data_IF_471358372061
#
_entry.id   IF_471358372061
#
_cell.length_a   1.000
_cell.length_b   1.000
_cell.length_c   1.000
_cell.angle_alpha   90.00
_cell.angle_beta   90.00
_cell.angle_gamma   90.00
#
_symmetry.space_group_name_H-M   'P 1'
#
loop_
_entity.id
_entity.type
_entity.pdbx_description
1 polymer ?
#
# COMPACT_ATOMS: atom_id res chain seq x y z
N UNK A 1 16.58 0.89 -21.45
CA UNK A 1 17.20 1.70 -20.65
C UNK A 1 16.36 0.90 -19.00
N UNK A 2 17.45 1.36 -18.57
CA UNK A 2 17.63 1.18 -17.07
C UNK A 2 17.37 2.39 -16.26
N UNK A 3 16.15 2.19 -15.79
CA UNK A 3 15.40 3.45 -14.95
C UNK A 3 16.66 3.52 -13.74
N UNK A 4 16.77 4.96 -14.13
CA UNK A 4 17.45 5.81 -12.76
C UNK A 4 16.65 5.65 -11.53
N UNK A 5 17.59 5.26 -10.79
CA UNK A 5 17.49 5.42 -9.14
C UNK A 5 16.73 7.10 -8.89
N UNK A 6 16.08 7.59 -7.96
CA UNK A 6 16.26 9.43 -7.63
C UNK A 6 17.51 8.94 -6.71
N UNK A 7 18.61 9.88 -6.92
CA UNK A 7 19.69 9.94 -6.07
C UNK A 7 19.48 10.99 -4.58
N UNK A 8 17.98 11.43 -4.75
CA UNK A 8 17.97 11.68 -3.55
C UNK A 8 16.20 12.02 -3.69
N UNK A 9 15.65 11.16 -2.56
CA UNK A 9 13.82 11.03 -1.95
C UNK A 9 13.40 12.18 -0.62
N UNK A 10 12.71 13.01 -0.95
CA UNK A 10 12.02 13.16 0.08
C UNK A 10 10.78 12.31 0.63
N UNK A 11 10.69 11.63 1.84
CA UNK A 11 9.63 11.49 2.43
C UNK A 11 8.51 12.32 3.52
N UNK A 12 7.45 12.40 3.29
CA UNK A 12 7.12 13.54 4.20
C UNK A 12 5.51 12.71 4.99
N UNK A 13 5.78 12.02 6.16
CA UNK A 13 5.44 11.16 6.62
C UNK A 13 6.14 10.55 7.68
N UNK A 14 7.10 10.31 8.69
CA UNK A 14 7.88 9.49 9.32
C UNK A 14 7.41 8.17 9.57
N UNK A 15 5.81 7.93 9.73
CA UNK A 15 5.54 6.65 10.45
C UNK A 15 5.85 5.56 10.11
N UNK A 16 4.89 4.38 9.78
CA UNK A 16 5.42 3.17 9.43
C UNK A 16 5.51 3.17 7.98
N UNK A 17 4.23 3.45 7.54
CA UNK A 17 4.81 3.27 5.98
C UNK A 17 6.12 4.15 5.48
N UNK A 18 6.34 5.27 5.88
CA UNK A 18 7.17 6.38 5.27
C UNK A 18 8.72 6.00 5.67
N UNK A 19 8.89 5.33 6.81
CA UNK A 19 9.83 4.70 7.31
C UNK A 19 10.33 3.57 6.38
N UNK A 20 9.04 2.84 6.41
CA UNK A 20 9.71 1.33 5.53
C UNK A 20 9.65 1.86 3.65
N UNK A 21 9.31 2.76 3.74
CA UNK A 21 9.81 3.57 1.88
C UNK A 21 10.83 3.95 2.27
N UNK A 22 11.06 4.69 3.04
CA UNK A 22 12.65 5.07 3.04
C UNK A 22 13.37 3.82 3.72
N UNK A 23 13.35 2.93 3.89
CA UNK A 23 14.16 1.99 4.43
C UNK A 23 14.40 1.08 2.51
N UNK A 24 13.15 1.10 1.25
CA UNK A 24 13.46 0.17 0.68
C UNK A 24 14.37 1.31 -0.79
N UNK A 25 14.21 2.50 -0.56
CA UNK A 25 14.94 3.15 -1.32
C UNK A 25 16.12 3.27 -0.97
N UNK A 26 16.91 3.43 0.51
CA UNK A 26 18.17 3.89 0.94
C UNK A 26 18.64 1.99 0.52
N UNK A 27 18.37 1.20 0.86
CA UNK A 27 18.62 -0.32 0.09
C UNK A 27 19.09 -0.18 -1.27
N UNK A 28 18.15 0.51 -2.08
CA UNK A 28 18.26 0.48 -3.36
C UNK A 28 19.76 1.49 -3.76
N UNK A 29 20.08 2.31 -3.03
CA UNK A 29 21.31 3.55 -2.85
C UNK A 29 20.55 4.75 -2.39
N UNK A 30 19.48 4.98 -2.42
CA UNK A 30 18.98 5.84 -3.17
C UNK A 30 19.55 6.88 -0.89
N UNK A 31 19.86 8.83 -1.34
CA UNK A 31 20.13 9.57 -0.47
C UNK A 31 18.01 9.44 0.46
N UNK A 32 17.65 9.30 1.53
CA UNK A 32 16.87 9.42 1.45
C UNK A 32 16.57 10.67 2.96
N UNK A 33 15.69 11.80 2.69
CA UNK A 33 15.54 12.84 3.93
C UNK A 33 14.18 12.41 4.17
N UNK A 34 13.42 12.11 5.63
CA UNK A 34 12.21 12.05 6.19
C UNK A 34 11.86 13.36 6.95
N UNK A 35 10.46 13.73 6.08
CA UNK A 35 9.85 15.07 7.90
C UNK A 35 8.96 14.12 8.42
N UNK A 36 8.74 14.44 9.41
CA UNK A 36 6.70 14.48 10.16
C UNK A 36 7.32 15.64 10.81
N UNK A 37 5.72 16.53 11.27
CA UNK A 37 6.04 17.33 12.05
C UNK A 37 5.95 16.67 13.46
N UNK A 38 5.59 15.37 14.13
CA UNK A 38 5.92 14.82 15.44
C UNK A 38 7.20 14.45 15.24
N UNK A 39 8.15 15.77 16.28
CA UNK A 39 9.84 14.77 16.85
C UNK A 39 10.05 13.56 17.33
N UNK A 40 8.88 12.96 18.22
CA UNK A 40 8.98 11.61 18.44
C UNK A 40 8.91 10.44 17.31
N UNK A 41 7.64 10.71 15.87
CA UNK A 41 7.91 10.00 14.88
C UNK A 41 9.02 9.82 14.03
N UNK A 42 9.81 11.47 14.22
CA UNK A 42 11.33 11.60 13.06
C UNK A 42 12.32 10.70 13.56
N UNK A 43 12.29 10.65 15.69
CA UNK A 43 13.35 10.23 16.15
C UNK A 43 13.53 8.55 15.78
N UNK A 44 12.13 8.50 15.87
CA UNK A 44 11.91 6.74 15.47
C UNK A 44 12.19 5.80 14.61
N UNK A 45 12.80 6.54 13.68
CA UNK A 45 12.60 6.48 11.92
C UNK A 45 13.85 5.65 11.26
N UNK A 46 14.92 6.22 12.15
CA UNK A 46 16.45 5.26 12.11
C UNK A 46 15.90 3.71 12.86
N UNK A 47 15.44 3.82 13.90
CA UNK A 47 15.29 2.48 14.64
C UNK A 47 14.15 1.54 13.92
N UNK A 48 13.30 2.16 13.37
CA UNK A 48 11.73 1.42 12.19
C UNK A 48 12.70 0.97 11.30
N UNK A 49 13.89 1.86 10.18
CA UNK A 49 14.71 1.29 8.78
C UNK A 49 15.67 0.21 9.55
N UNK A 50 16.45 0.04 10.79
CA UNK A 50 17.21 -0.72 11.47
C UNK A 50 16.47 -1.76 11.56
N UNK A 51 15.01 -1.82 12.12
CA UNK A 51 14.38 -2.97 12.43
C UNK A 51 14.01 -3.69 10.96
N UNK A 52 13.52 -2.96 9.92
CA UNK A 52 13.24 -3.99 8.60
C UNK A 52 14.53 -4.30 8.07
N UNK A 53 15.63 -3.35 8.12
CA UNK A 53 17.35 -4.43 8.09
C UNK A 53 17.17 -5.50 8.38
N UNK A 54 16.97 -5.88 9.62
CA UNK A 54 17.44 -7.23 10.50
C UNK A 54 16.25 -7.96 10.24
N UNK A 55 15.12 -7.87 10.06
CA UNK A 55 14.12 -8.69 9.61
C UNK A 55 14.13 -9.34 8.39
N UNK A 56 15.16 -8.15 7.09
CA UNK A 56 15.35 -8.52 6.03
C UNK A 56 16.74 -9.20 6.18
N UNK A 57 17.51 -9.64 6.81
CA UNK A 57 18.87 -10.08 6.62
C UNK A 57 19.71 -9.49 6.47
N UNK A 58 19.74 -8.37 5.80
CA UNK A 58 20.56 -7.03 5.61
C UNK A 58 21.30 -6.17 6.45
N UNK A 59 22.03 -5.76 6.07
CA UNK A 59 23.21 -4.94 6.95
C UNK A 59 22.45 -3.44 7.12
N UNK A 60 22.39 -3.09 8.27
CA UNK A 60 21.66 -1.81 8.31
C UNK A 60 22.28 -1.03 8.84
N UNK A 61 23.88 -0.52 8.95
CA UNK A 61 24.30 0.38 8.90
C UNK A 61 24.51 1.64 7.51
N UNK A 62 24.60 0.99 6.38
CA UNK A 62 24.41 1.60 5.39
C UNK A 62 23.37 1.96 4.71
N UNK A 63 22.67 1.10 5.13
CA UNK A 63 20.96 1.88 4.85
C UNK A 63 20.51 2.78 5.43
N UNK A 64 20.79 2.65 6.92
CA UNK A 64 20.33 3.71 8.05
C UNK A 64 21.83 4.99 7.77
N UNK A 65 22.69 4.72 7.60
CA UNK A 65 23.62 5.87 6.94
C UNK A 65 22.90 6.91 5.81
N UNK A 66 22.37 6.13 4.86
CA UNK A 66 21.79 6.99 3.79
C UNK A 66 20.63 7.87 4.49
N UNK A 67 19.73 7.15 5.28
CA UNK A 67 18.55 7.91 5.68
C UNK A 67 18.64 9.03 7.08
N UNK A 68 18.07 10.26 6.55
CA UNK A 68 18.43 11.34 7.31
C UNK A 68 17.14 11.80 7.92
N UNK A 69 17.04 12.65 8.73
CA UNK A 69 15.51 13.39 8.98
C UNK A 69 15.75 14.48 8.77
N UNK A 70 14.67 15.68 8.36
CA UNK A 70 14.17 17.17 8.76
C UNK A 70 13.32 17.81 9.53
N UNK A 71 13.57 18.72 10.49
CA UNK A 71 12.53 19.52 11.05
C UNK A 71 11.33 20.06 9.84
N UNK A 72 11.40 20.00 8.60
CA UNK A 72 10.30 20.88 7.72
C UNK A 72 10.43 19.95 6.43
N UNK A 73 9.20 20.52 5.87
CA UNK A 73 8.77 19.85 4.65
C UNK A 73 9.87 20.32 3.57
N UNK A 74 9.88 21.76 3.65
CA UNK A 74 11.02 22.36 2.81
C UNK A 74 12.73 22.17 3.01
N UNK A 75 12.94 21.78 4.14
CA UNK A 75 14.45 21.06 3.99
C UNK A 75 14.42 19.89 3.89
N UNK A 76 13.31 18.88 3.73
CA UNK A 76 13.75 17.77 3.17
C UNK A 76 13.42 17.78 2.13
N UNK A 77 12.62 18.56 1.41
CA UNK A 77 12.23 18.35 0.05
C UNK A 77 13.45 18.96 -1.16
N UNK A 78 14.58 19.84 -0.16
CA UNK A 78 15.44 20.41 -0.91
C UNK A 78 16.48 19.44 -1.84
N UNK A 79 16.36 19.38 -2.91
CA UNK A 79 17.12 19.11 -4.17
C UNK A 79 16.75 17.44 -3.90
N UNK A 80 15.70 17.36 -3.87
CA UNK A 80 14.43 15.75 -3.96
C UNK A 80 14.21 15.57 -5.47
N UNK A 81 14.70 15.10 -6.11
CA UNK A 81 14.26 14.55 -7.55
C UNK A 81 12.95 13.62 -7.13
N UNK A 82 12.57 13.55 -5.87
CA UNK A 82 11.39 12.88 -6.39
C UNK A 82 10.87 12.46 -4.63
N UNK A 83 9.25 13.09 -4.57
CA UNK A 83 8.88 13.28 -3.25
C UNK A 83 7.49 12.67 -3.19
N UNK A 84 7.64 11.94 -1.81
CA UNK A 84 6.23 10.67 -1.25
C UNK A 84 5.75 11.08 0.03
N UNK A 85 4.57 11.65 -0.28
CA UNK A 85 3.58 11.57 0.59
C UNK A 85 3.23 10.28 1.18
N UNK A 86 3.44 10.20 2.43
CA UNK A 86 2.82 8.90 3.26
C UNK A 86 2.12 9.35 4.87
N UNK A 87 1.53 10.67 4.56
CA UNK A 87 0.54 11.17 6.08
C UNK A 87 -0.63 10.27 6.17
N UNK A 88 -1.40 11.07 7.32
CA UNK A 88 -2.74 10.48 7.62
C UNK A 88 -3.64 10.55 6.45
N UNK A 89 -3.98 9.40 6.34
CA UNK A 89 -5.23 9.06 5.39
C UNK A 89 -6.47 10.37 5.51
N UNK A 90 -6.84 11.47 5.88
CA UNK A 90 -7.31 12.05 5.65
C UNK A 90 -7.63 13.37 4.06
N UNK A 91 -8.22 13.68 3.81
CA UNK A 91 -8.65 14.46 2.53
C UNK A 91 -7.84 15.99 2.68
N UNK A 92 -8.20 16.80 4.07
CA UNK A 92 -7.76 17.93 4.57
C UNK A 92 -6.61 17.99 4.62
N UNK A 93 -5.97 17.30 5.30
CA UNK A 93 -4.37 17.02 5.87
C UNK A 93 -3.53 16.77 4.65
N UNK A 94 -4.11 16.13 3.67
CA UNK A 94 -3.52 15.61 2.08
C UNK A 94 -3.59 17.34 1.49
N UNK A 95 -4.27 17.74 1.63
CA UNK A 95 -4.25 18.80 0.66
C UNK A 95 -3.57 20.13 1.32
N UNK A 96 -3.34 20.09 2.18
CA UNK A 96 -2.20 21.08 3.48
C UNK A 96 -0.99 21.12 2.78
N UNK A 97 -0.62 19.60 2.91
CA UNK A 97 0.45 19.19 2.87
C UNK A 97 1.08 19.29 1.10
N UNK A 98 0.05 18.90 0.49
CA UNK A 98 0.61 19.03 -1.03
C UNK A 98 0.09 20.42 -1.62
N UNK A 99 -0.30 21.27 -0.92
CA UNK A 99 -0.37 22.63 -1.10
C UNK A 99 1.71 23.33 -0.66
N UNK A 100 1.75 23.08 0.91
CA UNK A 100 3.05 23.45 0.97
C UNK A 100 4.12 22.36 -0.36
N UNK A 101 3.70 21.96 -0.45
CA UNK A 101 4.62 20.51 -1.60
C UNK A 101 5.44 21.18 -3.03
N UNK A 102 3.82 21.95 -3.45
CA UNK A 102 3.72 22.28 -4.14
C UNK A 102 4.01 23.62 -4.64
N UNK A 103 4.21 24.27 -3.34
CA UNK A 103 4.87 25.79 -2.80
C UNK A 103 6.33 25.68 -3.03
N UNK A 104 7.30 24.88 -2.08
CA UNK A 104 8.32 24.60 -1.59
C UNK A 104 9.41 23.61 -3.12
N UNK A 105 9.14 22.66 -3.71
CA UNK A 105 9.40 22.28 -4.89
C UNK A 105 8.98 22.77 -6.63
N UNK A 106 10.53 22.44 -7.28
CA UNK A 106 10.38 23.21 -8.42
C UNK A 106 9.67 22.46 -9.19
N UNK A 107 9.16 22.33 -10.35
CA UNK A 107 8.01 22.35 -11.62
C UNK A 107 8.56 20.90 -11.77
N UNK A 108 9.69 20.49 -11.73
CA UNK A 108 9.97 19.28 -13.02
C UNK A 108 10.37 18.47 -11.47
N UNK A 109 9.41 18.70 -9.78
CA UNK A 109 9.86 17.15 -9.11
C UNK A 109 8.26 16.86 -8.75
N UNK A 110 8.32 15.44 -9.10
CA UNK A 110 7.17 14.74 -8.81
C UNK A 110 6.90 14.59 -7.36
N UNK A 111 5.56 15.04 -7.21
CA UNK A 111 4.84 14.49 -5.89
C UNK A 111 4.00 13.74 -6.01
N UNK A 112 4.46 12.64 -5.29
CA UNK A 112 3.32 10.73 -5.29
C UNK A 112 3.01 11.00 -3.93
N UNK A 113 1.32 10.51 -3.96
CA UNK A 113 0.95 9.83 -2.52
C UNK A 113 0.97 8.96 -2.31
N UNK A 114 0.92 8.42 -1.15
CA UNK A 114 0.23 6.77 -0.49
C UNK A 114 -0.54 6.45 -0.38
N UNK A 115 -1.74 7.70 -0.40
CA UNK A 115 -3.08 7.21 -0.14
C UNK A 115 -3.56 5.88 -0.48
N UNK A 116 -4.80 5.09 0.13
CA UNK A 116 -4.88 4.09 -0.03
C UNK A 116 -6.40 3.99 -0.75
N UNK A 117 -6.87 5.16 -0.67
CA UNK A 117 -8.49 4.68 -0.92
C UNK A 117 -8.51 6.24 -1.35
N UNK A 118 -8.27 7.81 -1.22
CA UNK A 118 -8.83 8.84 -1.59
C UNK A 118 -8.10 9.38 -3.03
N UNK A 119 -9.36 9.78 -3.76
CA UNK A 119 -8.74 9.76 -5.22
C UNK A 119 -7.61 10.66 -5.76
N UNK A 120 -6.91 10.51 -6.11
CA UNK A 120 -5.53 11.47 -6.53
C UNK A 120 -5.46 12.79 -6.97
N UNK A 121 -6.71 12.87 -8.22
CA UNK A 121 -7.37 14.08 -8.47
C UNK A 121 -8.08 15.08 -7.48
N UNK A 122 -8.72 14.17 -6.03
CA UNK A 122 -9.09 14.87 -5.22
C UNK A 122 -7.90 15.93 -4.21
N UNK A 123 -6.76 15.47 -4.01
CA UNK A 123 -5.73 16.03 -3.65
C UNK A 123 -5.01 16.91 -4.26
N UNK A 124 -4.95 16.59 -5.77
CA UNK A 124 -4.55 17.09 -6.27
C UNK A 124 -5.15 18.81 -6.82
N UNK A 125 -6.47 18.59 -6.31
CA UNK A 125 -7.50 19.81 -6.78
C UNK A 125 -7.37 20.95 -6.13
N UNK A 126 -6.83 21.87 -6.76
CA UNK A 126 -6.70 23.42 -6.30
C UNK A 126 -4.90 23.66 -6.33
N UNK A 127 -4.11 22.62 -6.78
CA UNK A 127 -2.70 23.45 -6.83
C UNK A 127 -2.44 23.88 -7.79
N UNK A 128 -0.97 24.53 -8.41
CA UNK A 128 -0.99 25.37 -8.97
C UNK A 128 -0.57 24.09 -10.40
N UNK A 129 0.28 23.25 -10.08
CA UNK A 129 0.75 22.17 -10.67
C UNK A 129 0.36 20.61 -10.54
N UNK A 130 -0.77 20.68 -10.98
CA UNK A 130 -1.65 19.43 -10.71
C UNK A 130 -0.94 18.17 -11.57
N UNK A 131 -0.50 18.47 -12.85
CA UNK A 131 0.31 17.32 -13.64
C UNK A 131 1.56 16.24 -13.22
N UNK A 132 1.78 16.71 -12.07
CA UNK A 132 3.26 16.41 -11.78
C UNK A 132 3.09 15.36 -10.36
N UNK A 133 1.31 15.68 -9.93
CA UNK A 133 1.10 14.54 -8.68
C UNK A 133 0.47 13.27 -9.79
N UNK A 134 0.97 11.94 -8.67
CA UNK A 134 0.71 11.06 -8.98
C UNK A 134 0.19 9.70 -7.21
N UNK A 135 -0.42 8.89 -7.81
CA UNK A 135 -0.51 8.43 -6.80
C UNK A 135 0.61 7.10 -6.82
N UNK A 136 0.99 6.35 -5.79
CA UNK A 136 1.98 5.56 -5.52
C UNK A 136 1.01 4.69 -3.91
N UNK A 137 0.61 3.75 -4.64
CA UNK A 137 0.04 3.38 -3.20
C UNK A 137 0.90 1.83 -3.07
N UNK A 138 1.61 1.80 -2.60
CA UNK A 138 2.77 1.13 -1.23
C UNK A 138 1.81 0.10 -0.47
N UNK A 139 1.89 -1.28 -0.84
CA UNK A 139 1.47 -2.40 0.16
C UNK A 139 2.52 -2.59 1.17
N UNK A 140 2.13 -2.67 2.48
CA UNK A 140 2.31 -2.51 4.00
C UNK A 140 2.47 -3.94 4.08
N UNK A 141 3.67 -4.61 4.73
CA UNK A 141 5.24 -3.64 4.24
C UNK A 141 5.92 -3.78 2.91
N UNK A 142 6.42 -2.79 2.77
CA UNK A 142 6.92 -2.54 1.09
C UNK A 142 7.98 -3.45 1.07
N UNK A 143 8.87 -3.44 1.86
CA UNK A 143 9.71 -3.94 1.72
C UNK A 143 9.99 -5.35 1.55
N UNK A 144 8.93 -6.06 1.94
CA UNK A 144 8.35 -7.56 1.20
C UNK A 144 7.11 -7.83 0.78
N UNK A 145 6.35 -6.82 0.14
CA UNK A 145 5.18 -6.84 -0.83
C UNK A 145 5.46 -5.78 -1.81
N UNK A 146 6.16 -6.31 -2.67
CA UNK A 146 6.82 -5.11 -3.49
C UNK A 146 5.99 -4.57 -5.20
N UNK A 147 4.55 -4.41 -4.80
CA UNK A 147 4.13 -3.82 -5.44
C UNK A 147 3.58 -2.60 -5.22
N UNK A 148 3.41 -1.60 -5.96
CA UNK A 148 3.14 -0.32 -6.02
C UNK A 148 2.06 -0.17 -7.09
N UNK A 149 1.07 0.36 -6.93
CA UNK A 149 0.39 1.17 -7.77
C UNK A 149 0.42 2.53 -8.21
N UNK A 150 0.39 2.69 -9.54
CA UNK A 150 0.88 4.10 -10.03
C UNK A 150 -0.27 4.10 -10.46
N UNK A 151 -0.61 5.13 -9.58
CA UNK A 151 -2.16 5.72 -9.96
C UNK A 151 -2.11 7.12 -10.95
N UNK A 152 -2.64 7.08 -11.79
CA UNK A 152 -3.09 7.99 -13.32
C UNK A 152 -4.10 9.12 -12.65
N UNK A 153 -3.96 10.50 -12.19
CA UNK A 153 -5.49 11.28 -12.36
C UNK A 153 -5.79 12.22 -13.54
N UNK A 154 -7.00 12.41 -13.82
CA UNK A 154 -7.29 12.71 -15.19
C UNK A 154 -6.11 14.29 -15.50
N UNK A 155 -5.52 14.72 -14.19
CA UNK A 155 -4.16 15.62 -15.11
C UNK A 155 -3.09 15.55 -14.42
N UNK A 156 -2.71 13.86 -14.09
CA UNK A 156 -1.35 13.70 -14.17
C UNK A 156 -0.42 13.64 -15.41
N UNK A 157 0.62 14.34 -15.99
CA UNK A 157 1.10 13.88 -16.70
C UNK A 157 1.57 12.07 -17.21
N UNK A 158 1.35 11.88 -18.41
CA UNK A 158 2.05 10.80 -18.59
C UNK A 158 3.77 10.54 -18.23
N UNK A 159 4.45 11.31 -18.43
CA UNK A 159 5.85 11.37 -18.19
C UNK A 159 6.47 11.52 -16.77
N UNK A 160 5.21 11.68 -16.01
CA UNK A 160 5.14 11.56 -14.39
C UNK A 160 4.99 10.02 -14.05
N UNK A 161 4.00 9.59 -14.55
CA UNK A 161 3.73 8.12 -14.58
C UNK A 161 4.66 7.22 -15.24
N UNK A 162 5.48 7.55 -16.10
CA UNK A 162 7.04 6.59 -16.73
C UNK A 162 8.03 6.91 -15.88
N UNK A 163 8.31 8.24 -15.35
CA UNK A 163 9.42 8.38 -14.69
C UNK A 163 9.04 7.85 -13.26
N UNK A 164 7.89 7.48 -12.88
CA UNK A 164 7.55 6.74 -11.17
C UNK A 164 7.70 5.70 -11.48
N UNK A 165 7.16 4.93 -12.38
CA UNK A 165 7.32 3.22 -12.45
C UNK A 165 8.89 2.98 -12.63
N UNK A 166 9.70 4.03 -13.69
CA UNK A 166 10.79 3.58 -13.91
C UNK A 166 11.53 3.60 -12.06
N UNK A 167 11.41 4.86 -11.56
CA UNK A 167 12.14 5.11 -10.61
C UNK A 167 11.81 3.91 -9.13
N UNK A 168 10.67 3.72 -9.03
CA UNK A 168 10.10 2.80 -8.63
C UNK A 168 10.91 0.88 -8.65
N UNK A 169 10.88 0.86 -10.05
CA UNK A 169 11.34 -0.48 -10.63
C UNK A 169 12.93 -0.55 -10.33
N UNK A 170 13.49 0.78 -10.51
CA UNK A 170 15.01 0.75 -9.91
C UNK A 170 15.47 0.90 -8.46
N UNK A 171 14.33 0.67 -7.76
CA UNK A 171 13.88 0.72 -6.33
C UNK A 171 14.04 -0.63 -5.74
N UNK A 172 13.85 -1.84 -6.51
CA UNK A 172 13.26 -3.27 -6.87
C UNK A 172 11.87 -3.73 -6.23
N UNK A 173 11.13 -2.61 -7.00
CA UNK A 173 9.77 -2.57 -6.92
C UNK A 173 9.49 -3.06 -7.86
N UNK A 174 7.96 -3.89 -7.54
CA UNK A 174 7.02 -4.19 -9.17
C UNK A 174 5.85 -2.92 -9.13
N UNK A 175 6.45 -1.68 -10.30
CA UNK A 175 5.12 -1.12 -10.00
C UNK A 175 4.19 -1.21 -11.52
N UNK A 176 2.77 -1.02 -11.06
CA UNK A 176 1.68 -1.49 -11.74
C UNK A 176 1.21 -0.14 -11.95
N UNK A 177 0.94 0.39 -13.63
CA UNK A 177 0.05 1.51 -14.00
C UNK A 177 -1.16 1.27 -13.74
N UNK A 178 -1.72 1.91 -13.09
CA UNK A 178 -3.15 2.40 -13.03
C UNK A 178 -3.82 3.71 -13.94
N UNK A 179 -4.53 3.25 -14.98
CA UNK A 179 -4.75 4.74 -15.92
C UNK A 179 -5.99 5.28 -15.52
N UNK A 180 -6.81 5.03 -14.60
CA UNK A 180 -8.01 5.83 -13.63
C UNK A 180 -8.19 5.96 -12.23
N UNK A 181 -8.13 6.62 -12.04
CA UNK A 181 -8.08 7.38 -9.99
C UNK A 181 -9.31 7.07 -9.50
N UNK A 182 -9.72 6.07 -9.36
CA UNK A 182 -11.37 5.88 -8.93
C UNK A 182 -11.04 5.02 -7.62
N UNK A 183 -11.49 5.08 -6.45
CA UNK A 183 -11.79 5.25 -4.87
C UNK A 183 -11.11 3.53 -4.82
N UNK A 184 -10.24 3.38 -4.22
CA UNK A 184 -9.50 2.02 -3.26
C UNK A 184 -8.65 1.37 -4.76
N UNK A 185 -8.27 2.18 -5.81
CA UNK A 185 -7.73 1.69 -6.91
C UNK A 185 -8.09 0.06 -7.38
N UNK A 186 -7.05 -0.64 -7.81
CA UNK A 186 -7.62 -1.68 -8.20
C UNK A 186 -7.27 -3.28 -7.24
N UNK A 187 -6.26 -2.92 -6.32
CA UNK A 187 -6.38 -4.23 -5.65
C UNK A 187 -6.70 -3.77 -3.96
N UNK A 188 -6.99 -2.60 -3.82
CA UNK A 188 -8.27 -2.80 -2.44
C UNK A 188 -9.42 -2.98 -3.23
N UNK A 189 -10.01 -2.67 -3.93
CA UNK A 189 -11.51 -3.25 -4.60
C UNK A 189 -11.43 -4.47 -4.99
N UNK A 190 -10.15 -5.02 -5.14
CA UNK A 190 -10.42 -6.63 -5.19
C UNK A 190 -10.10 -7.17 -3.98
N UNK A 191 -9.50 -6.85 -2.88
CA UNK A 191 -9.62 -7.63 -1.80
C UNK A 191 -10.73 -7.59 -0.50
N UNK A 192 -11.67 -6.33 -1.23
CA UNK A 192 -12.84 -5.41 -0.18
C UNK A 192 -14.06 -6.42 -1.22
N UNK A 193 -13.68 -6.86 -2.36
CA UNK A 193 -15.01 -7.63 -3.33
C UNK A 193 -14.79 -9.28 -2.29
N UNK A 194 -13.40 -9.59 -2.25
CA UNK A 194 -13.73 -10.76 -2.10
C UNK A 194 -13.88 -10.60 -0.30
N UNK A 195 -13.72 -9.48 0.58
CA UNK A 195 -13.95 -9.57 2.10
C UNK A 195 -15.32 -9.61 2.01
N UNK A 196 -15.91 -9.09 1.41
CA UNK A 196 -17.39 -8.71 1.19
C UNK A 196 -18.29 -9.95 1.25
N UNK A 197 -17.87 -10.72 0.36
CA UNK A 197 -18.71 -12.12 0.30
C UNK A 197 -18.20 -13.09 1.49
N UNK A 198 -16.88 -13.16 1.95
CA UNK A 198 -16.25 -13.88 3.04
C UNK A 198 -16.94 -13.37 4.54
N UNK A 199 -17.47 -12.03 4.51
CA UNK A 199 -17.96 -11.60 5.89
C UNK A 199 -19.73 -12.55 5.72
N UNK A 200 -20.10 -11.92 4.34
CA UNK A 200 -21.56 -12.74 4.31
C UNK A 200 -21.85 -13.83 4.58
N UNK A 201 -20.98 -14.50 3.86
CA UNK A 201 -21.09 -16.27 4.18
C UNK A 201 -21.06 -16.66 5.33
N UNK A 202 -20.23 -15.88 6.38
CA UNK A 202 -20.00 -16.22 8.10
C UNK A 202 -21.24 -15.33 8.59
N UNK A 203 -21.80 -14.06 8.02
CA UNK A 203 -23.19 -13.69 8.33
C UNK A 203 -24.42 -14.66 8.07
N UNK A 204 -24.55 -15.43 7.28
CA UNK A 204 -25.61 -16.17 6.76
C UNK A 204 -25.63 -17.73 7.22
N UNK A 205 -24.68 -17.81 8.31
CA UNK A 205 -24.23 -18.95 8.90
C UNK A 205 -23.62 -20.22 7.82
N UNK A 206 -23.21 -19.92 6.77
CA UNK A 206 -22.78 -20.89 5.89
C UNK A 206 -21.60 -21.94 6.00
N UNK A 207 -20.82 -20.96 7.34
CA UNK A 207 -19.66 -21.50 7.43
C UNK A 207 -18.89 -20.29 8.81
N UNK A 208 -18.00 -20.69 9.51
CA UNK A 208 -16.91 -20.09 10.28
C UNK A 208 -16.12 -19.32 9.30
N UNK A 209 -15.40 -18.25 10.18
CA UNK A 209 -14.14 -17.43 9.84
C UNK A 209 -13.28 -18.19 9.39
N UNK A 210 -12.74 -19.46 10.27
CA UNK A 210 -11.61 -20.67 10.06
C UNK A 210 -12.01 -21.24 9.06
N UNK A 211 -13.13 -21.38 8.91
CA UNK A 211 -13.09 -22.23 7.20
C UNK A 211 -12.85 -21.02 6.00
N UNK A 212 -13.40 -20.27 6.09
CA UNK A 212 -13.36 -19.08 4.99
C UNK A 212 -11.80 -18.96 4.54
N UNK A 213 -11.42 -18.35 5.67
CA UNK A 213 -9.99 -18.37 5.99
C UNK A 213 -9.02 -19.55 5.22
N UNK A 214 -9.80 -20.66 5.78
CA UNK A 214 -8.69 -22.21 4.98
C UNK A 214 -9.08 -22.49 3.75
N UNK A 215 -10.47 -22.34 2.97
CA UNK A 215 -10.68 -22.06 2.37
C UNK A 215 -9.95 -21.49 0.79
N UNK A 216 -9.61 -20.03 1.47
CA UNK A 216 -8.77 -19.19 0.67
C UNK A 216 -7.25 -19.39 0.38
N UNK A 217 -6.75 -19.85 1.61
CA UNK A 217 -5.23 -20.78 1.78
C UNK A 217 -5.21 -21.27 0.98
N UNK A 218 -6.02 -22.42 1.41
CA UNK A 218 -5.80 -23.78 0.49
C UNK A 218 -6.19 -24.10 -0.67
N UNK A 219 -6.77 -23.22 -0.98
CA UNK A 219 -7.93 -23.31 -2.90
C UNK A 219 -7.33 -22.66 -3.50
N UNK A 220 -7.99 -21.34 -4.02
CA UNK A 220 -7.44 -20.06 -4.99
C UNK A 220 -6.32 -19.33 -4.44
N UNK A 221 -6.30 -19.25 -3.62
CA UNK A 221 -5.13 -18.15 -3.08
C UNK A 221 -3.25 -19.01 -2.72
N UNK A 222 -3.56 -20.19 -3.42
CA UNK A 222 -2.36 -20.62 -3.81
C UNK A 222 -1.85 -20.49 -4.61
N UNK A 223 -2.52 -20.24 -5.73
CA UNK A 223 -2.29 -20.00 -7.51
C UNK A 223 -1.92 -18.83 -7.58
N UNK A 224 -2.60 -17.81 -6.56
CA UNK A 224 -2.46 -16.09 -6.98
C UNK A 224 -1.00 -15.37 -7.18
N UNK A 225 0.05 -16.16 -6.35
CA UNK A 225 1.34 -15.79 -6.78
C UNK A 225 1.99 -15.87 -8.00
N UNK A 226 1.14 -17.12 -8.91
CA UNK A 226 1.78 -17.63 -9.74
C UNK A 226 0.71 -17.28 -11.28
N UNK A 227 -0.49 -16.83 -11.03
CA UNK A 227 -1.34 -16.93 -12.08
C UNK A 227 -2.76 -15.83 -11.73
N UNK A 228 -2.67 -14.38 -12.21
CA UNK A 228 -3.79 -14.10 -12.01
C UNK A 228 -5.20 -14.26 -12.35
N UNK A 229 -6.25 -13.30 -11.80
CA UNK A 229 -8.07 -13.97 -11.97
C UNK A 229 -8.31 -14.01 -13.13
N UNK A 230 -7.66 -12.86 -14.30
CA UNK A 230 -8.03 -13.29 -15.61
C UNK A 230 -7.36 -14.04 -16.50
N UNK A 231 -6.01 -14.31 -16.15
CA UNK A 231 -5.25 -14.75 -17.18
C UNK A 231 -5.79 -16.29 -16.73
N UNK A 232 -6.58 -16.93 -15.04
CA UNK A 232 -6.84 -18.23 -14.92
C UNK A 232 -8.03 -18.23 -15.48
N UNK A 233 -8.81 -17.11 -15.69
CA UNK A 233 -10.35 -17.46 -16.10
C UNK A 233 -10.19 -17.65 -18.16
N UNK A 234 -9.11 -17.07 -18.40
CA UNK A 234 -8.30 -17.09 -19.94
C UNK A 234 -7.98 -18.95 -19.98
N UNK A 235 -6.91 -19.43 -19.25
CA UNK A 235 -6.78 -20.65 -19.15
C UNK A 235 -7.59 -21.95 -19.02
N UNK A 236 -8.89 -21.56 -17.98
CA UNK A 236 -9.71 -22.27 -17.85
C UNK A 236 -10.91 -22.42 -18.86
N UNK A 237 -11.03 -21.80 -19.88
CA UNK A 237 -11.71 -21.13 -20.82
C UNK A 237 -13.12 -20.27 -20.61
N UNK A 238 -13.19 -19.29 -21.29
CA UNK A 238 -14.22 -18.26 -20.88
C UNK A 238 -16.15 -18.46 -21.47
N UNK A 239 -15.84 -19.30 -22.02
CA UNK A 239 -17.02 -20.31 -21.73
C UNK A 239 -17.41 -20.45 -20.45
N UNK A 240 -16.64 -21.57 -20.03
CA UNK A 240 -16.84 -22.27 -18.54
C UNK A 240 -17.11 -21.46 -17.64
N UNK A 241 -15.83 -19.88 -17.40
CA UNK A 241 -16.49 -18.96 -16.56
C UNK A 241 -18.08 -18.18 -16.73
N UNK A 242 -18.16 -18.03 -18.09
CA UNK A 242 -19.41 -17.69 -18.39
C UNK A 242 -20.52 -18.36 -17.93
N UNK A 243 -20.32 -19.72 -18.17
CA UNK A 243 -21.78 -20.38 -17.09
C UNK A 243 -21.79 -20.48 -15.68
N UNK A 244 -20.15 -20.42 -15.36
CA UNK A 244 -20.00 -20.67 -13.49
C UNK A 244 -21.29 -19.39 -12.92
N UNK A 245 -20.83 -18.38 -14.34
CA UNK A 245 -21.15 -16.74 -13.93
C UNK A 245 -22.96 -16.50 -13.61
N UNK A 246 -23.38 -17.06 -14.58
CA UNK A 246 -24.54 -17.15 -14.52
C UNK A 246 -25.55 -17.73 -13.48
N UNK A 247 -24.73 -18.71 -12.73
CA UNK A 247 -25.18 -19.76 -11.98
C UNK A 247 -24.96 -19.10 -9.92
N UNK A 248 -23.70 -17.97 -10.18
CA UNK A 248 -23.42 -17.82 -9.13
C UNK A 248 -23.49 -16.13 -8.77
N UNK A 249 -23.54 -15.08 -9.96
CA UNK A 249 -23.72 -14.13 -9.95
C UNK A 249 -24.78 -13.97 -9.09
N UNK A 250 -26.03 -13.83 -9.20
CA UNK A 250 -27.40 -13.59 -8.36
C UNK A 250 -26.97 -14.09 -6.89
N UNK A 251 -26.43 -14.90 -6.58
CA UNK A 251 -26.41 -15.44 -5.16
C UNK A 251 -25.05 -14.97 -4.46
N UNK A 252 -24.19 -13.89 -4.95
CA UNK A 252 -23.18 -13.32 -4.37
C UNK A 252 -23.62 -12.22 -3.53
N UNK A 253 -23.08 -11.85 -2.62
CA UNK A 253 -23.07 -10.40 -1.81
C UNK A 253 -22.98 -9.43 -2.81
N UNK A 254 -24.16 -8.73 -3.01
CA UNK A 254 -23.69 -7.11 -3.83
C UNK A 254 -24.37 -5.91 -3.17
N UNK A 255 -24.23 -6.48 -2.02
CA UNK A 255 -24.51 -4.98 -0.71
C UNK A 255 -23.39 -3.81 -1.23
N UNK A 256 -23.96 -2.13 -1.16
CA UNK A 256 -22.79 -1.32 -1.24
C UNK A 256 -22.42 -1.13 0.08
N UNK A 257 -23.36 -1.03 1.33
CA UNK A 257 -23.50 -0.88 2.61
C UNK A 257 -22.20 -2.13 3.57
N UNK A 258 -21.48 -1.33 4.42
CA UNK A 258 -21.43 -2.61 5.31
C UNK A 258 -21.95 -3.35 5.90
N UNK A 259 -21.38 -4.80 5.78
CA UNK A 259 -22.11 -6.03 6.43
C UNK A 259 -22.73 -5.48 8.00
N UNK A 260 -23.70 -5.93 8.30
CA UNK A 260 -24.61 -5.61 9.91
C UNK A 260 -23.64 -6.60 10.75
N UNK A 261 -23.18 -7.59 10.46
CA UNK A 261 -21.88 -8.22 11.47
C UNK A 261 -20.77 -7.28 11.33
N UNK A 262 -19.83 -6.94 10.50
CA UNK A 262 -18.93 -5.88 10.92
C UNK A 262 -19.39 -4.83 11.61
N UNK A 263 -20.27 -4.46 11.16
CA UNK A 263 -20.53 -2.83 12.09
C UNK A 263 -21.45 -3.45 13.57
N UNK A 264 -21.80 -4.40 13.76
CA UNK A 264 -22.27 -4.94 15.27
C UNK A 264 -20.89 -5.57 15.99
N UNK A 265 -19.45 -5.94 15.29
CA UNK A 265 -18.79 -6.09 16.23
C UNK A 265 -17.79 -5.23 16.29
N UNK A 266 -17.63 -4.27 15.78
CA UNK A 266 -17.14 -2.57 15.78
C UNK A 266 -17.91 -2.29 17.13
N UNK A 267 -19.11 -2.11 16.64
CA UNK A 267 -19.79 -1.40 17.99
C UNK A 267 -19.92 -1.75 19.42
N UNK A 268 -19.70 -3.45 19.16
CA UNK A 268 -19.47 -4.06 20.51
C UNK A 268 -17.97 -3.79 20.95
N UNK A 269 -16.88 -3.36 20.24
CA UNK A 269 -15.55 -3.15 20.82
C UNK A 269 -15.03 -4.47 20.66
N UNK A 270 -15.72 -5.33 19.56
CA UNK A 270 -14.97 -6.68 18.79
C UNK A 270 -13.85 -5.97 17.94
N UNK A 271 -12.90 -5.86 18.16
CA UNK A 271 -12.00 -5.13 16.75
C UNK A 271 -11.03 -5.67 16.48
N UNK A 272 -11.12 -7.60 16.26
CA UNK A 272 -10.07 -8.26 15.75
C UNK A 272 -9.32 -8.36 17.33
N UNK A 273 -7.94 -8.59 16.79
CA UNK A 273 -6.24 -9.26 17.42
C UNK A 273 -6.11 -8.24 18.42
N UNK A 274 -6.39 -6.49 18.00
CA UNK A 274 -6.25 -5.45 18.95
C UNK A 274 -6.93 -5.70 20.25
N UNK A 275 -8.13 -6.70 20.42
CA UNK A 275 -9.22 -6.32 21.42
C UNK A 275 -8.96 -8.12 21.58
N UNK A 276 -8.03 -8.59 21.44
CA UNK A 276 -8.48 -10.14 21.35
C UNK A 276 -9.78 -10.61 21.35
N UNK A 277 -10.66 -10.12 20.58
CA UNK A 277 -11.90 -10.74 19.93
C UNK A 277 -12.50 -9.84 18.78
N UNK A 278 -13.18 -10.69 17.43
CA UNK A 278 -13.13 -10.12 16.14
C UNK A 278 -14.16 -11.21 15.79
N UNK A 279 -14.39 -11.31 14.09
CA UNK A 279 -14.55 -12.66 13.29
C UNK A 279 -13.70 -13.70 13.81
N UNK A 280 -12.69 -14.09 14.84
CA UNK A 280 -12.45 -15.06 15.57
C UNK A 280 -12.07 -14.49 16.92
N UNK A 281 -11.74 -15.26 17.91
CA UNK A 281 -11.03 -14.75 19.43
C UNK A 281 -9.18 -14.97 19.00
N UNK A 282 -8.66 -14.55 19.52
CA UNK A 282 -7.23 -14.00 19.21
C UNK A 282 -6.71 -14.24 21.20
N UNK A 283 -5.71 -15.57 21.43
CA UNK A 283 -5.16 -15.46 22.49
C UNK A 283 -4.26 -14.23 22.48
N UNK A 284 -3.31 -13.95 24.16
CA UNK A 284 -2.48 -13.36 23.69
C UNK A 284 -1.12 -13.50 23.22
N UNK A 285 -0.44 -12.74 22.41
CA UNK A 285 0.73 -13.26 21.53
C UNK A 285 0.63 -13.96 20.23
N UNK A 286 -0.34 -14.39 20.10
CA UNK A 286 -0.90 -15.34 18.95
C UNK A 286 -1.07 -14.05 17.67
N UNK A 287 -1.62 -13.20 17.96
CA UNK A 287 -0.87 -12.25 16.39
C UNK A 287 0.66 -11.81 16.25
N UNK A 288 1.26 -11.50 16.99
CA UNK A 288 2.60 -11.32 16.93
C UNK A 288 2.79 -12.91 16.33
N UNK A 289 2.91 -13.94 16.74
CA UNK A 289 3.57 -14.81 16.13
C UNK A 289 2.90 -14.85 15.10
N UNK A 290 1.71 -14.72 14.68
CA UNK A 290 0.83 -15.30 12.92
C UNK A 290 1.28 -14.12 12.34
N UNK A 291 1.67 -12.83 12.73
CA UNK A 291 2.10 -11.67 11.45
C UNK A 291 4.13 -12.40 11.89
N UNK A 292 4.76 -12.60 12.43
CA UNK A 292 6.52 -13.43 11.88
C UNK A 292 6.39 -14.57 11.19
N UNK A 293 5.00 -15.20 11.36
CA UNK A 293 4.64 -16.60 10.35
C UNK A 293 5.18 -16.00 8.91
N UNK A 294 3.47 -14.85 8.70
CA UNK A 294 3.35 -14.48 7.34
C UNK A 294 4.60 -13.91 6.71
N UNK A 295 5.24 -13.05 7.73
CA UNK A 295 6.93 -12.54 7.35
C UNK A 295 7.52 -13.41 7.00
N UNK A 296 8.10 -14.47 7.80
CA UNK A 296 8.87 -15.37 7.51
C UNK A 296 8.46 -16.10 6.17
N UNK A 297 7.32 -16.38 5.58
CA UNK A 297 6.53 -17.15 4.45
C UNK A 297 7.33 -16.04 3.24
N UNK A 298 6.56 -14.80 3.14
CA UNK A 298 6.97 -13.77 2.12
C UNK A 298 8.63 -13.39 1.97
N UNK A 299 9.09 -13.81 3.00
CA UNK A 299 11.00 -13.83 2.54
C UNK A 299 11.02 -15.01 1.90
N UNK A 300 10.66 -16.11 2.15
CA UNK A 300 11.25 -17.57 2.04
C UNK A 300 10.73 -17.21 0.30
N UNK A 301 9.17 -16.64 0.09
CA UNK A 301 8.85 -16.70 -1.43
C UNK A 301 9.62 -15.63 -2.60
N UNK A 302 10.49 -14.91 -1.82
CA UNK A 302 11.48 -13.78 -2.35
C UNK A 302 10.78 -12.41 -2.92
N UNK A 303 11.31 -11.63 -3.42
CA UNK A 303 10.66 -10.65 -4.41
C UNK A 303 11.03 -11.33 -5.86
N UNK A 304 9.21 -10.97 -6.65
CA UNK A 304 9.35 -11.67 -8.40
C UNK A 304 10.75 -10.47 -9.37
#
# INVERSE_FOLDING_TARGET
MTGELPRRLAVVGGGRMGAAIAQVFAAAGTTVTVFDPDARTRDAVHDRVASACRLLGVDDAEVVARVRTADSAARACAGADLVIEAGPEDLAVKREIFAELDAVNPPGVTLATNTSAIPIGRIAGGLTRPERVVGTHFWNPPYLIPLVEVVKAAGTSPAVVDSTVRALGAAGLAPVPVDADVPGFVGNRLQHALKREAIALVAAGVCSAETVDAVCRNGFGRRLPFLGPLEQADLGGLDLTLAIHEVLMPDLDATREPQPLLVELVRRGDLGARTGRGFRTWQPGEAERRLAEVDAALLRQGRP
#
